data_IF_138050488544
#
_entry.id   IF_138050488544
#
_cell.length_a   1.000
_cell.length_b   1.000
_cell.length_c   1.000
_cell.angle_alpha   90.00
_cell.angle_beta   90.00
_cell.angle_gamma   90.00
#
_symmetry.space_group_name_H-M   'P 1'
#
loop_
_entity.id
_entity.type
_entity.pdbx_description
1 polymer ?
#
# COMPACT_ATOMS: atom_id res chain seq x y z
N UNK A 1 23.05 -7.27 -18.49
CA UNK A 1 22.52 -6.84 -16.71
C UNK A 1 23.36 -5.56 -16.48
N UNK A 2 22.75 -4.51 -15.69
CA UNK A 2 22.91 -3.09 -15.73
C UNK A 2 23.19 -3.03 -13.98
N UNK A 3 24.48 -2.28 -13.59
CA UNK A 3 24.45 -1.79 -12.37
C UNK A 3 23.92 -0.94 -11.53
N UNK A 4 23.28 -0.69 -10.90
CA UNK A 4 22.48 0.16 -10.14
C UNK A 4 22.24 0.28 -8.60
N UNK A 5 22.16 1.41 -8.34
CA UNK A 5 21.58 1.59 -6.86
C UNK A 5 20.26 1.86 -6.68
N UNK A 6 19.48 1.03 -5.54
CA UNK A 6 17.83 1.66 -5.00
C UNK A 6 18.29 2.65 -4.21
N UNK A 7 17.55 3.42 -4.56
CA UNK A 7 17.31 5.16 -3.69
C UNK A 7 15.53 5.31 -3.60
N UNK A 8 15.34 5.48 -2.40
CA UNK A 8 14.35 6.23 -1.49
C UNK A 8 14.23 7.63 -1.56
N UNK A 9 13.15 8.26 -1.54
CA UNK A 9 12.94 9.85 -0.88
C UNK A 9 12.29 9.49 -0.08
N UNK A 10 11.62 8.70 0.35
CA UNK A 10 10.19 8.23 1.63
C UNK A 10 10.15 7.20 2.60
N UNK A 11 10.16 7.40 3.61
CA UNK A 11 10.11 6.01 4.00
C UNK A 11 9.55 5.13 3.58
N UNK A 12 8.15 4.87 3.68
CA UNK A 12 7.82 4.10 2.38
C UNK A 12 7.25 4.50 0.99
N UNK A 13 8.51 4.98 0.66
CA UNK A 13 8.30 5.57 -1.26
C UNK A 13 8.75 4.12 -2.10
N UNK A 14 8.12 4.11 -3.06
CA UNK A 14 8.85 3.62 -3.97
C UNK A 14 10.33 3.64 -4.34
N UNK A 15 11.18 2.26 -4.64
CA UNK A 15 12.94 2.48 -4.71
C UNK A 15 12.71 2.65 -6.33
N UNK A 16 13.68 4.00 -6.31
CA UNK A 16 14.42 3.65 -7.62
C UNK A 16 15.67 3.64 -7.98
N UNK A 17 16.31 3.08 -9.27
CA UNK A 17 17.39 2.95 -9.32
C UNK A 17 18.00 3.96 -10.22
N UNK A 18 19.15 3.76 -9.91
CA UNK A 18 20.00 5.00 -10.53
C UNK A 18 21.47 4.49 -10.88
N UNK A 19 22.16 4.88 -11.92
CA UNK A 19 23.76 4.86 -12.18
C UNK A 19 24.55 5.33 -11.14
N UNK A 20 25.45 4.70 -10.37
CA UNK A 20 26.47 4.82 -9.21
C UNK A 20 27.64 5.26 -10.16
N UNK A 21 27.73 5.11 -11.35
CA UNK A 21 29.19 5.23 -12.04
C UNK A 21 29.81 4.62 -11.38
N UNK A 22 30.99 5.46 -11.02
CA UNK A 22 32.09 5.12 -10.20
C UNK A 22 32.59 5.13 -8.76
N UNK A 23 31.43 5.78 -8.18
CA UNK A 23 31.26 6.18 -6.56
C UNK A 23 30.83 4.81 -5.98
N UNK A 24 31.88 4.44 -5.16
CA UNK A 24 31.82 3.77 -3.83
C UNK A 24 30.53 4.03 -2.95
N UNK A 25 29.35 3.50 -3.02
CA UNK A 25 28.34 3.46 -2.42
C UNK A 25 27.49 2.40 -1.71
N UNK A 26 27.13 2.53 -0.66
CA UNK A 26 26.83 1.77 0.59
C UNK A 26 25.37 1.84 1.08
N UNK A 27 24.56 1.06 1.08
CA UNK A 27 23.05 0.97 1.50
C UNK A 27 23.55 1.97 3.39
N UNK A 28 22.39 2.77 2.97
CA UNK A 28 21.83 3.77 4.13
C UNK A 28 23.40 5.44 4.19
N UNK A 29 23.79 5.30 3.12
CA UNK A 29 24.32 6.43 2.13
C UNK A 29 23.30 7.49 1.98
N UNK A 30 23.57 9.01 2.04
CA UNK A 30 22.48 9.54 0.99
C UNK A 30 23.05 9.93 -0.02
N UNK A 31 22.74 10.22 -1.11
CA UNK A 31 22.63 10.88 -2.32
C UNK A 31 22.31 12.07 -3.23
N UNK A 32 22.77 12.63 -4.13
CA UNK A 32 21.82 13.91 -4.32
C UNK A 32 22.15 12.96 -5.97
N UNK A 33 20.99 13.34 -6.71
CA UNK A 33 20.39 13.16 -7.69
C UNK A 33 19.30 14.04 -8.49
N UNK A 34 19.73 13.73 -9.89
CA UNK A 34 18.31 14.36 -10.49
C UNK A 34 17.02 13.43 -10.81
N UNK A 35 15.80 13.98 -10.58
CA UNK A 35 14.67 13.19 -11.16
C UNK A 35 13.88 14.35 -11.98
N UNK A 36 12.91 13.78 -12.18
CA UNK A 36 11.65 14.35 -13.12
C UNK A 36 11.46 15.75 -12.52
N UNK A 37 11.54 15.93 -11.01
CA UNK A 37 10.99 16.80 -10.44
C UNK A 37 11.77 18.13 -10.11
N UNK A 38 13.60 17.38 -10.00
CA UNK A 38 14.37 18.51 -10.02
C UNK A 38 15.46 17.68 -9.40
N UNK A 39 16.31 18.04 -8.47
CA UNK A 39 17.65 17.50 -7.62
C UNK A 39 17.08 17.22 -6.25
N UNK A 40 17.11 16.39 -6.05
CA UNK A 40 16.54 15.41 -4.76
C UNK A 40 17.38 14.97 -3.82
N UNK A 41 17.19 15.12 -2.47
CA UNK A 41 18.14 14.06 -1.75
C UNK A 41 17.61 13.06 -1.69
N UNK A 42 17.92 11.89 -1.65
CA UNK A 42 17.65 9.98 -1.70
C UNK A 42 18.61 9.34 -0.47
N UNK A 43 17.60 8.28 0.16
CA UNK A 43 18.46 7.50 1.14
C UNK A 43 18.63 6.33 0.19
N UNK A 44 20.07 5.48 -0.04
CA UNK A 44 20.52 4.54 -0.31
C UNK A 44 20.29 3.46 0.30
N UNK A 45 18.82 2.70 -0.36
CA UNK A 45 18.47 1.39 0.28
C UNK A 45 18.93 0.11 0.22
N UNK A 46 19.06 -0.17 -1.74
CA UNK A 46 20.31 -1.35 -1.90
C UNK A 46 21.49 -0.61 -2.17
N UNK A 47 22.59 -1.23 -1.91
CA UNK A 47 23.97 -0.89 -2.63
C UNK A 47 24.12 -1.27 -3.62
N UNK A 48 25.03 -1.25 -4.15
CA UNK A 48 25.71 -1.22 -5.77
C UNK A 48 25.07 -3.01 -5.85
N UNK A 49 24.45 -2.94 -6.99
CA UNK A 49 24.18 -4.59 -8.05
C UNK A 49 23.74 -4.75 -8.90
N UNK A 50 23.41 -5.69 -9.50
CA UNK A 50 23.38 -6.25 -10.63
C UNK A 50 21.74 -6.27 -11.24
N UNK A 51 20.85 -5.61 -11.97
CA UNK A 51 19.15 -5.82 -12.18
C UNK A 51 19.24 -6.41 -13.72
N UNK A 52 18.39 -6.80 -14.37
CA UNK A 52 18.00 -7.18 -15.24
C UNK A 52 17.52 -5.98 -16.20
N UNK A 53 17.90 -5.68 -17.36
CA UNK A 53 17.80 -4.65 -17.72
C UNK A 53 16.52 -3.98 -18.64
N UNK A 54 15.25 -5.44 -18.31
CA UNK A 54 13.95 -5.10 -18.22
C UNK A 54 13.34 -4.45 -16.75
N UNK A 55 14.08 -4.56 -16.16
CA UNK A 55 13.64 -4.06 -14.85
C UNK A 55 13.76 -2.91 -14.58
N UNK A 56 14.94 -2.25 -15.59
CA UNK A 56 15.59 -0.48 -15.49
C UNK A 56 14.56 0.23 -16.34
N UNK A 57 13.97 0.97 -15.71
CA UNK A 57 13.58 2.73 -16.99
C UNK A 57 14.55 3.47 -17.12
N UNK A 58 14.78 3.08 -18.60
CA UNK A 58 15.75 3.55 -19.73
C UNK A 58 15.25 4.84 -19.91
N UNK A 59 16.27 5.97 -19.63
CA UNK A 59 17.47 6.47 -20.28
C UNK A 59 17.55 6.09 -18.02
N UNK A 60 18.71 5.25 -18.06
CA UNK A 60 19.12 5.46 -16.52
C UNK A 60 20.03 6.64 -15.72
N UNK A 61 18.90 7.24 -14.57
CA UNK A 61 19.89 8.39 -14.26
C UNK A 61 21.34 8.69 -13.36
N UNK A 62 22.07 9.16 -13.72
CA UNK A 62 23.03 9.03 -12.65
C UNK A 62 22.83 9.82 -11.42
N UNK A 63 23.80 8.89 -10.30
CA UNK A 63 23.88 9.68 -9.21
C UNK A 63 24.69 10.89 -9.46
N UNK A 64 24.33 12.01 -9.05
CA UNK A 64 25.19 13.51 -9.20
C UNK A 64 26.56 13.33 -8.03
N UNK A 65 26.54 13.04 -6.93
CA UNK A 65 27.19 12.58 -5.77
C UNK A 65 26.55 12.17 -4.41
N UNK A 66 27.51 11.71 -3.91
CA UNK A 66 27.16 11.62 -2.19
C UNK A 66 27.05 12.61 -1.73
N UNK A 67 26.18 13.13 -0.73
CA UNK A 67 25.57 13.61 0.02
C UNK A 67 26.84 13.77 1.24
N UNK A 68 27.36 15.23 1.98
CA UNK A 68 28.11 15.52 2.70
C UNK A 68 27.36 16.57 3.36
N UNK A 69 28.34 16.76 4.32
CA UNK A 69 27.29 17.15 5.66
C UNK A 69 26.40 18.72 5.91
N UNK A 70 27.25 19.00 4.41
CA UNK A 70 26.13 20.43 4.20
C UNK A 70 24.76 20.15 3.43
N UNK A 71 24.78 18.83 2.60
CA UNK A 71 24.02 18.69 1.90
C UNK A 71 22.77 18.42 3.09
N UNK A 72 23.20 17.57 4.24
CA UNK A 72 22.42 16.67 5.09
C UNK A 72 21.48 18.47 6.21
N UNK A 73 22.34 19.06 6.64
CA UNK A 73 21.92 20.21 7.05
C UNK A 73 20.85 20.82 6.58
N UNK A 74 21.82 21.15 4.50
CA UNK A 74 20.36 21.82 3.95
C UNK A 74 18.90 20.94 3.38
N UNK A 75 19.18 19.39 3.84
CA UNK A 75 18.41 18.55 4.12
C UNK A 75 17.06 19.28 5.22
N UNK A 76 17.68 19.43 6.47
CA UNK A 76 17.36 19.18 7.65
C UNK A 76 16.40 21.15 7.98
N UNK A 77 17.49 21.70 7.02
CA UNK A 77 16.63 23.55 6.95
C UNK A 77 15.61 23.28 5.84
N UNK A 78 15.38 22.82 4.86
CA UNK A 78 14.46 22.47 4.32
C UNK A 78 12.79 21.80 4.89
N UNK A 79 13.34 20.67 5.81
CA UNK A 79 12.04 20.01 6.51
C UNK A 79 11.82 21.25 7.34
N UNK A 80 12.03 22.07 8.40
CA UNK A 80 11.82 23.11 9.11
C UNK A 80 11.10 24.18 7.99
N UNK A 81 11.67 24.73 6.72
CA UNK A 81 10.83 25.52 5.91
C UNK A 81 9.65 25.11 4.90
N UNK A 82 9.39 23.55 5.08
CA UNK A 82 8.22 22.87 5.01
C UNK A 82 7.28 23.22 6.14
N UNK A 83 7.20 23.04 7.64
CA UNK A 83 6.57 22.96 7.99
C UNK A 83 5.98 24.45 8.81
N UNK A 84 6.43 25.68 8.02
CA UNK A 84 6.00 26.59 7.87
C UNK A 84 5.22 27.29 6.98
N UNK A 85 5.53 26.99 5.64
CA UNK A 85 5.13 26.37 4.18
C UNK A 85 3.68 26.32 4.09
N UNK A 86 3.48 25.03 5.18
CA UNK A 86 2.25 23.63 5.55
C UNK A 86 1.39 24.84 6.24
N UNK A 87 2.31 25.78 7.36
CA UNK A 87 1.21 26.45 8.07
C UNK A 87 0.64 27.66 7.11
N UNK A 88 1.55 28.78 6.68
CA UNK A 88 0.85 29.71 5.79
C UNK A 88 -0.20 29.36 4.42
N UNK A 89 0.04 28.30 3.60
CA UNK A 89 -0.60 27.36 3.10
C UNK A 89 -1.84 27.27 3.43
N UNK A 90 -2.06 26.02 4.77
CA UNK A 90 -3.43 26.17 5.37
C UNK A 90 -3.89 27.50 5.92
N UNK A 91 -3.51 28.61 5.99
CA UNK A 91 -4.08 29.90 6.56
C UNK A 91 -4.33 30.67 4.84
N UNK A 92 -4.36 30.38 4.11
CA UNK A 92 -4.65 31.16 2.63
C UNK A 92 -5.28 30.14 1.87
N UNK A 93 -5.47 28.78 2.15
CA UNK A 93 -6.64 28.25 1.89
C UNK A 93 -7.66 28.59 2.57
N UNK A 94 -7.79 28.53 3.93
CA UNK A 94 -8.74 29.28 5.08
C UNK A 94 -9.41 30.61 4.40
N UNK A 95 -8.36 31.61 3.62
CA UNK A 95 -8.73 32.40 3.74
C UNK A 95 -9.44 32.62 1.89
N UNK A 96 -9.17 32.08 1.47
CA UNK A 96 -9.81 31.74 -0.13
C UNK A 96 -10.65 31.21 -0.36
N UNK A 97 -11.22 30.29 0.85
CA UNK A 97 -12.55 29.87 1.16
C UNK A 97 -12.33 28.53 0.36
N UNK A 98 -11.85 27.84 0.18
CA UNK A 98 -11.30 26.55 -0.91
C UNK A 98 -11.51 25.03 -0.21
N UNK A 99 -12.52 24.08 -0.53
CA UNK A 99 -13.12 22.63 -0.11
C UNK A 99 -11.96 22.12 -0.23
N UNK A 100 -10.55 22.22 0.20
CA UNK A 100 -9.68 21.25 0.13
C UNK A 100 -9.31 21.19 1.56
N UNK A 101 -8.60 20.01 1.47
CA UNK A 101 -7.30 19.73 2.86
C UNK A 101 -6.36 19.39 2.99
N UNK A 102 -5.34 20.54 3.29
CA UNK A 102 -3.53 20.42 2.84
C UNK A 102 -3.53 19.41 3.67
N UNK A 103 -2.22 18.47 2.99
CA UNK A 103 -1.64 17.31 4.12
C UNK A 103 -0.38 17.12 3.80
N UNK A 104 0.41 17.89 3.05
CA UNK A 104 1.66 17.88 2.79
C UNK A 104 2.05 18.73 2.31
N UNK A 105 3.65 19.66 2.61
CA UNK A 105 4.65 20.07 2.01
C UNK A 105 5.77 19.92 2.15
N UNK A 106 6.28 20.13 0.75
CA UNK A 106 7.72 19.69 0.67
C UNK A 106 8.65 20.57 -0.51
N UNK A 107 9.69 20.45 0.18
CA UNK A 107 10.83 21.87 -0.87
C UNK A 107 11.32 20.63 -2.08
N UNK A 108 11.89 21.15 -2.80
CA UNK A 108 12.98 20.63 -3.69
C UNK A 108 14.16 20.86 -3.20
N UNK A 109 15.32 19.58 -3.38
CA UNK A 109 16.31 20.01 -2.69
C UNK A 109 17.48 21.36 -2.58
N UNK A 110 17.28 21.86 -3.99
CA UNK A 110 17.25 23.29 -4.52
C UNK A 110 16.51 24.34 -3.81
N UNK A 111 15.40 24.00 -3.42
CA UNK A 111 14.52 25.11 -3.33
C UNK A 111 13.95 25.99 -4.42
N UNK A 112 13.86 25.63 -5.13
CA UNK A 112 13.07 26.14 -6.47
C UNK A 112 12.11 25.91 -6.72
N UNK A 113 11.32 24.86 -6.37
CA UNK A 113 9.72 24.49 -5.86
C UNK A 113 9.41 24.02 -4.52
N UNK A 114 8.36 24.87 -4.12
CA UNK A 114 7.67 23.89 -3.39
C UNK A 114 6.33 23.09 -4.30
N UNK A 115 5.89 22.01 -3.49
CA UNK A 115 4.79 21.25 -3.64
C UNK A 115 4.13 21.20 -2.38
N UNK A 116 2.87 21.36 -2.65
CA UNK A 116 1.65 21.11 -1.71
C UNK A 116 0.60 20.22 -2.32
N UNK A 117 0.59 18.90 -1.09
CA UNK A 117 -0.14 18.05 -1.06
C UNK A 117 -1.51 18.26 -0.94
N UNK A 118 -2.20 17.74 -1.88
CA UNK A 118 -4.01 17.85 -0.80
C UNK A 118 -4.94 16.69 -1.46
N UNK A 119 -5.79 16.45 -0.86
CA UNK A 119 -7.23 15.75 -0.85
C UNK A 119 -8.58 17.36 -1.16
N UNK A 120 -9.37 16.56 -2.02
CA UNK A 120 -10.58 17.14 -2.50
C UNK A 120 -11.76 16.93 -2.99
N UNK A 121 -12.80 16.97 -2.39
CA UNK A 121 -14.27 15.88 -3.15
C UNK A 121 -14.04 15.64 -4.57
N UNK A 122 -13.45 17.37 -5.00
CA UNK A 122 -13.75 17.42 -6.68
C UNK A 122 -12.54 18.07 -7.19
N UNK A 123 -12.80 19.07 -8.53
CA UNK A 123 -11.78 19.84 -9.01
C UNK A 123 -11.93 21.33 -7.98
N UNK A 124 -10.97 21.46 -7.75
CA UNK A 124 -10.99 23.11 -6.90
C UNK A 124 -10.35 24.06 -8.07
N UNK A 125 -10.64 25.51 -8.25
CA UNK A 125 -9.82 25.93 -8.82
C UNK A 125 -8.98 27.02 -7.55
N UNK A 126 -7.77 26.46 -8.01
CA UNK A 126 -6.84 27.15 -7.00
C UNK A 126 -5.85 28.26 -7.67
N UNK A 127 -6.23 29.03 -8.72
CA UNK A 127 -5.35 29.62 -9.22
C UNK A 127 -5.44 31.03 -8.56
N UNK A 128 -6.05 31.51 -7.42
CA UNK A 128 -5.57 32.88 -7.00
C UNK A 128 -4.72 32.71 -5.88
N UNK A 129 -5.52 31.63 -5.29
CA UNK A 129 -3.90 30.90 -4.10
C UNK A 129 -2.82 30.62 -4.54
N UNK A 130 -2.65 29.78 -6.05
CA UNK A 130 -1.32 29.91 -6.09
C UNK A 130 -0.49 31.01 -6.00
N UNK A 131 -1.54 32.28 -6.68
CA UNK A 131 -0.35 33.36 -6.80
C UNK A 131 -0.23 34.09 -5.34
N UNK A 132 -1.23 34.04 -4.67
CA UNK A 132 -0.90 34.41 -3.37
C UNK A 132 0.30 33.73 -2.70
N UNK A 133 -0.02 32.46 -2.62
CA UNK A 133 1.19 31.44 -2.19
C UNK A 133 3.00 32.12 -3.11
N UNK A 134 2.67 31.96 -4.23
CA UNK A 134 3.64 32.41 -5.35
C UNK A 134 4.64 34.04 -4.49
N UNK A 135 3.50 34.75 -4.19
CA UNK A 135 4.31 36.36 -3.70
C UNK A 135 4.94 35.85 -2.43
N UNK A 136 4.67 35.21 -1.35
CA UNK A 136 4.95 34.90 -0.51
C UNK A 136 6.44 34.10 -0.69
N UNK A 137 6.42 32.78 -1.27
CA UNK A 137 7.59 31.82 -1.07
C UNK A 137 8.45 32.26 -2.04
N UNK A 138 8.25 33.26 -3.17
CA UNK A 138 8.85 33.76 -4.67
C UNK A 138 9.70 32.68 -5.11
N UNK A 139 8.80 31.49 -5.26
CA UNK A 139 9.70 30.40 -5.73
C UNK A 139 8.31 29.61 -6.82
N UNK A 140 8.72 28.65 -7.23
CA UNK A 140 7.66 27.94 -8.40
C UNK A 140 6.47 27.39 -7.07
N UNK A 141 5.52 27.26 -7.47
CA UNK A 141 4.06 26.58 -6.46
C UNK A 141 4.32 25.63 -7.30
N UNK A 142 3.63 24.86 -6.98
CA UNK A 142 2.86 23.35 -7.46
C UNK A 142 2.00 22.77 -6.82
N UNK A 143 0.49 22.51 -6.94
CA UNK A 143 -0.55 21.39 -6.04
C UNK A 143 -0.50 20.20 -6.85
N UNK A 144 -0.76 19.45 -6.09
CA UNK A 144 -1.11 18.10 -6.48
C UNK A 144 -2.34 18.05 -5.73
N UNK A 145 -3.14 17.27 -6.38
CA UNK A 145 -4.21 16.43 -5.43
C UNK A 145 -3.56 14.82 -5.17
N UNK A 146 -3.82 14.72 -4.08
CA UNK A 146 -3.66 12.88 -4.04
C UNK A 146 -4.70 12.40 -3.30
N UNK A 147 -4.76 10.83 -3.81
CA UNK A 147 -6.00 10.49 -3.08
C UNK A 147 -6.26 9.78 -1.77
N UNK A 148 -7.16 9.43 -1.45
CA UNK A 148 -7.34 9.14 0.24
C UNK A 148 -6.21 7.86 0.99
N UNK A 149 -5.73 7.18 0.09
CA UNK A 149 -4.45 6.45 0.57
C UNK A 149 -3.33 6.54 0.48
N UNK A 150 -2.82 7.48 -0.14
CA UNK A 150 -1.76 8.91 -0.75
C UNK A 150 -1.57 9.54 1.13
N UNK A 151 -2.81 10.23 1.37
CA UNK A 151 -3.09 10.62 2.70
C UNK A 151 -2.31 9.74 3.42
N UNK A 152 -3.30 8.60 3.76
CA UNK A 152 -3.11 7.62 4.94
C UNK A 152 -1.87 7.02 4.70
N UNK A 153 -0.76 7.19 3.88
CA UNK A 153 0.38 6.69 3.54
C UNK A 153 1.04 7.77 4.35
N UNK A 154 1.03 9.23 3.87
CA UNK A 154 1.98 10.18 4.65
C UNK A 154 1.65 10.74 5.66
N UNK A 155 0.25 10.80 6.43
CA UNK A 155 0.37 10.68 7.97
C UNK A 155 0.47 9.54 8.98
N UNK A 156 0.55 8.23 7.90
CA UNK A 156 0.67 6.80 8.98
C UNK A 156 -0.58 6.61 9.77
N UNK A 157 0.07 5.63 10.61
CA UNK A 157 -0.90 5.59 11.56
C UNK A 157 -1.30 3.63 12.25
N UNK A 158 -2.00 3.58 12.96
CA UNK A 158 -2.13 2.22 13.15
C UNK A 158 -3.42 0.94 12.35
N UNK A 159 -3.23 0.55 12.05
CA UNK A 159 -4.16 -0.52 11.52
C UNK A 159 -5.19 -1.06 12.31
N UNK A 160 -6.65 -1.78 12.21
CA UNK A 160 -7.07 -2.30 12.74
C UNK A 160 -6.53 -4.13 13.46
N UNK A 161 -5.26 -4.15 12.62
CA UNK A 161 -4.93 -5.21 13.03
C UNK A 161 -3.57 -4.80 14.34
N UNK A 162 -3.63 -3.63 14.89
CA UNK A 162 -2.84 -3.22 16.16
C UNK A 162 -1.21 -2.89 15.80
N UNK A 163 -0.99 -3.40 14.32
CA UNK A 163 0.24 -2.59 13.84
C UNK A 163 0.43 -1.18 12.72
N UNK A 164 1.46 -0.82 12.81
CA UNK A 164 1.68 0.55 11.96
C UNK A 164 1.10 0.41 10.67
N UNK A 165 0.08 0.96 9.41
CA UNK A 165 0.01 0.77 8.47
C UNK A 165 1.13 0.65 7.42
N UNK A 166 0.59 -0.82 6.79
CA UNK A 166 1.66 -1.17 5.64
C UNK A 166 1.95 -0.22 4.75
N UNK A 167 1.26 0.37 4.44
CA UNK A 167 1.07 1.42 2.94
C UNK A 167 2.43 2.89 3.80
N UNK A 168 2.50 2.67 5.14
CA UNK A 168 3.41 4.02 5.86
C UNK A 168 4.08 3.07 6.08
N UNK A 169 4.56 1.77 6.45
CA UNK A 169 5.97 1.26 6.60
C UNK A 169 7.03 0.45 5.69
N UNK A 170 5.98 -0.70 4.96
CA UNK A 170 6.77 -0.88 3.87
C UNK A 170 6.19 -1.15 2.61
N UNK A 171 4.68 -1.15 2.39
CA UNK A 171 4.29 -1.47 1.28
C UNK A 171 4.14 -0.29 0.26
N UNK A 172 5.53 0.06 -0.49
CA UNK A 172 5.26 1.04 -1.51
C UNK A 172 4.43 1.21 -3.20
N UNK A 173 3.73 -0.16 -3.41
CA UNK A 173 2.84 0.08 -4.84
C UNK A 173 1.89 -0.63 -4.32
N UNK A 174 0.83 -0.10 -5.16
CA UNK A 174 -0.60 -0.68 -4.78
C UNK A 174 -1.05 -1.50 -6.33
N UNK A 175 -1.59 -2.72 -5.56
CA UNK A 175 -2.47 -3.48 -7.22
C UNK A 175 -3.82 -3.37 -6.57
N UNK A 176 -4.18 -3.34 -7.50
CA UNK A 176 -6.08 -3.72 -7.50
C UNK A 176 -6.52 -4.49 -6.48
N UNK A 177 -7.16 -4.44 -5.25
CA UNK A 177 -7.61 -5.39 -4.45
C UNK A 177 -9.09 -5.76 -4.79
N UNK A 178 -9.73 -6.93 -4.73
CA UNK A 178 -10.99 -7.82 -5.07
C UNK A 178 -11.50 -8.19 -3.78
N UNK A 179 -12.65 -8.05 -3.51
CA UNK A 179 -13.58 -8.97 -2.70
C UNK A 179 -13.56 -10.53 -2.69
N UNK A 180 -12.86 -10.99 -3.86
CA UNK A 180 -12.47 -12.22 -3.47
C UNK A 180 -11.27 -12.96 -3.14
N UNK A 181 -10.10 -11.80 -2.80
CA UNK A 181 -9.05 -12.05 -1.93
C UNK A 181 -10.05 -12.29 -0.42
N UNK A 182 -10.47 -11.23 -0.25
CA UNK A 182 -10.98 -11.43 1.15
C UNK A 182 -12.00 -12.69 1.76
N UNK A 183 -12.29 -13.50 0.70
CA UNK A 183 -13.28 -14.88 0.40
C UNK A 183 -12.40 -15.82 0.39
N UNK A 184 -11.15 -15.79 -0.05
CA UNK A 184 -9.68 -16.80 -0.05
C UNK A 184 -9.03 -16.72 1.64
N UNK A 185 -9.24 -15.66 1.73
CA UNK A 185 -8.36 -15.50 3.48
C UNK A 185 -9.77 -16.01 4.01
N UNK A 186 -10.75 -16.26 3.72
CA UNK A 186 -11.74 -16.29 5.11
C UNK A 186 -12.19 -14.83 6.03
N UNK A 187 -12.45 -14.40 4.99
CA UNK A 187 -12.68 -12.69 6.23
C UNK A 187 -13.78 -12.68 6.46
N UNK A 188 -14.73 -12.30 7.12
CA UNK A 188 -16.13 -11.47 7.01
C UNK A 188 -16.18 -10.45 6.09
N UNK A 189 -17.13 -10.73 5.45
CA UNK A 189 -17.58 -9.73 3.75
C UNK A 189 -18.21 -8.13 4.28
N UNK A 190 -18.39 -8.20 5.61
CA UNK A 190 -18.32 -7.11 6.40
C UNK A 190 -17.54 -5.46 5.54
N UNK A 191 -18.06 -4.92 5.11
CA UNK A 191 -17.38 -3.60 4.69
C UNK A 191 -16.53 -2.85 5.62
N UNK A 192 -16.79 -2.28 7.18
CA UNK A 192 -16.13 -1.89 7.74
C UNK A 192 -14.88 -2.91 8.77
N UNK A 193 -15.24 -4.62 8.18
CA UNK A 193 -13.91 -5.39 8.38
C UNK A 193 -13.06 -5.51 7.30
N UNK A 194 -13.38 -5.39 6.25
CA UNK A 194 -12.24 -5.17 5.01
C UNK A 194 -11.92 -4.31 4.29
N UNK A 195 -12.41 -2.80 4.92
CA UNK A 195 -11.66 -1.31 4.56
C UNK A 195 -10.87 -1.27 5.14
N UNK A 196 -9.84 -0.71 4.92
CA UNK A 196 -8.65 0.27 5.54
C UNK A 196 -9.06 1.67 6.25
N UNK A 197 -8.03 2.11 6.94
CA UNK A 197 -8.42 3.13 7.59
C UNK A 197 -8.54 4.38 6.48
N UNK A 198 -7.96 4.21 4.96
CA UNK A 198 -8.43 5.11 4.17
C UNK A 198 -9.56 4.99 3.35
N UNK A 199 -10.39 4.49 4.12
CA UNK A 199 -12.07 3.82 3.63
C UNK A 199 -11.76 2.97 2.42
N UNK A 200 -10.37 2.39 1.55
CA UNK A 200 -10.63 1.81 0.67
C UNK A 200 -10.40 0.49 1.14
N UNK A 201 -10.10 -0.59 0.05
CA UNK A 201 -10.14 -2.10 0.61
C UNK A 201 -9.05 -2.42 0.83
N UNK A 202 -8.46 -2.82 1.93
CA UNK A 202 -7.07 -3.34 2.87
C UNK A 202 -5.87 -3.98 1.69
N UNK A 203 -5.23 -3.67 1.80
CA UNK A 203 -3.97 -3.33 0.80
C UNK A 203 -2.71 -4.13 1.17
N UNK A 204 -3.21 -4.78 2.43
CA UNK A 204 -2.67 -6.18 3.04
C UNK A 204 -3.92 -7.45 2.50
N UNK A 205 -4.71 -7.66 1.99
CA UNK A 205 -5.35 -8.62 1.20
C UNK A 205 -4.41 -9.33 -0.08
N UNK A 206 -4.15 -8.36 -1.01
CA UNK A 206 -3.44 -8.15 -1.89
C UNK A 206 -2.11 -8.97 -1.33
N UNK A 207 -1.10 -8.29 -0.81
CA UNK A 207 0.14 -8.71 -0.40
C UNK A 207 0.37 -10.12 0.37
N UNK A 208 -0.97 -10.62 0.91
CA UNK A 208 -1.38 -11.88 1.48
C UNK A 208 -1.46 -12.86 0.85
N UNK A 209 -2.10 -12.45 -0.44
CA UNK A 209 -2.99 -13.20 -1.17
C UNK A 209 -2.26 -14.95 -1.92
N UNK A 210 -0.81 -14.40 -2.00
CA UNK A 210 -0.10 -15.71 -2.90
C UNK A 210 -0.32 -16.92 -1.81
N UNK A 211 0.16 -16.30 -0.60
CA UNK A 211 0.50 -17.10 0.58
C UNK A 211 -0.96 -18.05 1.17
N UNK A 212 -1.59 -17.23 0.84
CA UNK A 212 -3.34 -17.99 0.98
C UNK A 212 -3.36 -18.69 0.29
N UNK A 213 -3.54 -18.15 -0.82
CA UNK A 213 -3.65 -19.40 -2.32
C UNK A 213 -2.72 -20.56 -1.88
N UNK A 214 -1.61 -20.70 -1.62
CA UNK A 214 -0.61 -21.93 -1.35
C UNK A 214 -1.06 -22.37 -0.62
N UNK A 215 -1.33 -21.89 0.43
CA UNK A 215 -2.04 -22.57 1.99
C UNK A 215 -3.24 -23.19 1.65
N UNK A 216 -4.18 -23.05 0.99
CA UNK A 216 -5.80 -22.74 0.73
C UNK A 216 -5.44 -24.16 -0.36
N UNK A 217 -4.55 -24.35 -1.19
CA UNK A 217 -4.18 -25.79 -2.09
C UNK A 217 -4.06 -27.03 -1.62
N UNK A 218 -3.87 -26.46 -0.39
CA UNK A 218 -3.80 -28.49 0.53
C UNK A 218 -4.85 -28.57 1.71
N UNK A 219 -5.81 -27.71 1.63
CA UNK A 219 -7.06 -27.42 2.23
C UNK A 219 -8.11 -28.00 1.66
N UNK A 220 -9.45 -28.88 2.25
CA UNK A 220 -10.71 -29.03 1.67
C UNK A 220 -11.62 -27.48 1.93
N UNK A 221 -12.38 -27.49 1.54
CA UNK A 221 -13.12 -26.82 1.71
C UNK A 221 -14.48 -27.07 2.25
N UNK A 222 -14.65 -26.20 3.21
CA UNK A 222 -16.28 -25.77 3.34
C UNK A 222 -16.97 -26.41 3.41
N UNK A 223 -18.15 -27.33 3.63
CA UNK A 223 -18.86 -28.63 3.36
C UNK A 223 -18.44 -29.85 2.50
N UNK A 224 -17.37 -29.90 2.28
CA UNK A 224 -16.88 -30.91 2.06
C UNK A 224 -16.65 -32.34 2.80
N UNK A 225 -16.56 -33.18 2.25
CA UNK A 225 -16.09 -34.49 2.76
C UNK A 225 -15.34 -34.91 3.07
N UNK A 226 -14.57 -35.28 4.56
CA UNK A 226 -13.32 -35.74 4.36
C UNK A 226 -13.51 -37.00 5.01
N UNK A 227 -12.41 -37.64 5.28
CA UNK A 227 -12.10 -39.18 6.43
C UNK A 227 -10.38 -38.65 6.98
N UNK A 228 -11.43 -39.05 8.17
CA UNK A 228 -9.88 -39.01 9.41
C UNK A 228 -9.36 -40.16 9.70
N UNK A 229 -7.76 -39.89 10.16
CA UNK A 229 -6.67 -40.50 10.26
C UNK A 229 -7.32 -41.62 11.03
N UNK A 230 -8.26 -41.32 12.21
CA UNK A 230 -9.29 -42.24 12.97
C UNK A 230 -10.14 -43.20 11.48
N UNK A 231 -10.28 -43.22 10.88
CA UNK A 231 -11.14 -43.96 10.07
C UNK A 231 -12.58 -43.39 10.15
N UNK A 232 -12.85 -42.16 10.60
CA UNK A 232 -14.19 -41.39 10.71
C UNK A 232 -14.37 -40.82 9.61
N UNK A 233 -15.73 -40.43 9.43
CA UNK A 233 -16.33 -39.52 7.79
C UNK A 233 -16.73 -38.50 8.45
N UNK A 234 -16.60 -37.02 8.01
CA UNK A 234 -17.38 -36.17 8.56
C UNK A 234 -17.39 -34.93 7.07
N UNK A 235 -18.08 -33.58 7.75
CA UNK A 235 -18.35 -32.98 6.59
C UNK A 235 -17.35 -31.50 7.69
N UNK A 236 -16.62 -30.69 6.67
CA UNK A 236 -15.70 -29.82 6.96
C UNK A 236 -17.06 -28.74 7.49
N UNK A 237 -16.76 -28.10 8.40
CA UNK A 237 -17.52 -27.14 9.04
C UNK A 237 -16.32 -25.67 9.12
N UNK A 238 -15.04 -26.12 9.48
CA UNK A 238 -14.07 -24.80 9.58
C UNK A 238 -12.92 -24.91 9.11
N UNK A 239 -12.02 -23.98 8.41
CA UNK A 239 -10.89 -24.63 7.79
C UNK A 239 -10.03 -23.04 8.69
N UNK A 240 -9.10 -23.28 9.32
CA UNK A 240 -7.76 -22.19 9.52
C UNK A 240 -6.69 -22.70 8.76
N UNK A 241 -6.64 -21.78 7.71
CA UNK A 241 -5.60 -21.76 6.66
C UNK A 241 -4.22 -21.78 7.14
N UNK A 242 -3.79 -20.95 7.93
CA UNK A 242 -2.37 -20.21 8.59
C UNK A 242 -2.07 -21.49 9.54
N UNK A 243 -2.77 -21.96 10.50
CA UNK A 243 -2.84 -22.92 11.07
C UNK A 243 -2.99 -24.71 10.59
N UNK A 244 -3.51 -24.55 9.01
CA UNK A 244 -3.42 -25.81 8.78
C UNK A 244 -4.58 -26.64 9.46
N UNK A 245 -5.36 -26.26 10.17
CA UNK A 245 -6.54 -26.89 11.22
C UNK A 245 -7.52 -26.76 10.52
N UNK A 246 -8.37 -27.93 10.46
CA UNK A 246 -10.24 -28.21 9.99
C UNK A 246 -10.61 -28.37 11.05
N UNK A 247 -11.75 -28.15 11.51
CA UNK A 247 -12.74 -28.57 12.14
C UNK A 247 -14.05 -29.66 11.21
N UNK A 248 -13.83 -30.42 11.88
CA UNK A 248 -14.89 -31.58 11.17
C UNK A 248 -15.34 -32.22 11.52
N UNK A 249 -17.32 -32.27 11.72
CA UNK A 249 -18.27 -32.90 12.19
C UNK A 249 -18.28 -34.41 11.52
N UNK A 250 -17.65 -34.92 12.49
CA UNK A 250 -17.46 -36.48 12.29
C UNK A 250 -18.61 -37.39 13.20
N UNK A 251 -19.36 -38.63 12.65
CA UNK A 251 -20.61 -39.33 13.48
C UNK A 251 -19.99 -40.44 14.12
N UNK A 252 -19.78 -40.51 15.59
CA UNK A 252 -19.61 -41.30 16.19
C UNK A 252 -20.49 -41.68 17.32
N UNK A 253 -20.49 -43.07 16.31
CA UNK A 253 -21.94 -43.98 16.80
C UNK A 253 -23.43 -43.39 16.29
N UNK A 254 -24.30 -42.51 17.44
CA UNK A 254 -25.68 -42.28 17.17
C UNK A 254 -25.07 -40.56 17.40
N UNK A 255 -24.04 -40.14 17.95
CA UNK A 255 -23.75 -38.69 17.78
C UNK A 255 -22.88 -37.90 17.06
N UNK A 256 -23.52 -36.62 17.20
CA UNK A 256 -22.60 -35.71 15.77
C UNK A 256 -21.06 -35.22 17.21
N UNK A 257 -20.18 -35.32 16.84
CA UNK A 257 -18.92 -34.57 17.44
C UNK A 257 -17.96 -33.31 16.50
N UNK A 258 -17.98 -32.14 16.92
CA UNK A 258 -16.63 -31.37 16.19
C UNK A 258 -15.41 -31.79 16.65
N UNK A 259 -14.80 -32.25 15.98
CA UNK A 259 -13.05 -32.37 16.18
C UNK A 259 -12.65 -31.40 15.67
N UNK A 260 -10.78 -31.32 15.78
CA UNK A 260 -10.36 -30.23 14.93
C UNK A 260 -8.73 -31.36 14.64
N UNK A 261 -8.78 -31.14 13.13
CA UNK A 261 -7.82 -32.48 12.48
C UNK A 261 -6.57 -31.75 12.04
N UNK A 262 -5.55 -31.71 11.73
CA UNK A 262 -4.29 -31.57 10.79
C UNK A 262 -4.86 -31.75 9.25
N UNK A 263 -4.64 -30.85 8.21
CA UNK A 263 -4.92 -30.62 7.21
C UNK A 263 -4.47 -32.36 6.64
N UNK A 264 -3.05 -32.40 6.74
CA UNK A 264 -2.14 -33.14 6.36
C UNK A 264 -2.71 -34.99 6.84
N UNK A 265 -3.45 -34.55 7.86
CA UNK A 265 -3.90 -35.93 8.42
C UNK A 265 -4.89 -36.46 7.69
N UNK A 266 -5.89 -35.34 6.72
CA UNK A 266 -7.09 -36.03 5.94
C UNK A 266 -6.87 -36.41 4.64
N UNK A 267 -8.31 -37.33 4.29
CA UNK A 267 -8.02 -37.63 3.21
C UNK A 267 -9.29 -37.39 2.38
N UNK A 268 -9.40 -36.09 1.17
CA UNK A 268 -10.41 -35.90 0.58
C UNK A 268 -10.10 -35.79 -0.35
N UNK A 269 -11.20 -35.52 -1.41
CA UNK A 269 -11.33 -35.16 -2.95
C UNK A 269 -12.22 -33.85 -2.98
N UNK A 270 -11.11 -32.96 -3.66
CA UNK A 270 -11.65 -31.94 -3.68
C UNK A 270 -12.87 -31.88 -4.97
N UNK A 271 -13.85 -31.00 -4.81
CA UNK A 271 -15.60 -30.88 -5.55
C UNK A 271 -14.75 -29.74 -6.05
N UNK A 272 -15.06 -29.81 -7.73
CA UNK A 272 -14.51 -28.62 -8.21
C UNK A 272 -16.16 -28.18 -8.27
N UNK A 273 -16.14 -26.69 -7.48
CA UNK A 273 -17.33 -25.78 -7.67
C UNK A 273 -18.57 -26.04 -6.94
N UNK A 274 -18.47 -25.33 -5.54
CA UNK A 274 -18.92 -24.91 -4.66
C UNK A 274 -19.00 -24.17 -3.62
N UNK A 275 -18.02 -22.82 -3.99
CA UNK A 275 -17.17 -22.58 -2.64
C UNK A 275 -18.90 -22.11 -1.16
N UNK A 276 -18.85 -22.44 -0.51
CA UNK A 276 -20.32 -21.95 0.56
C UNK A 276 -19.68 -19.98 1.07
N UNK A 277 -20.56 -19.65 0.27
CA UNK A 277 -20.72 -18.16 -0.02
C UNK A 277 -21.44 -17.61 1.57
N UNK A 278 -20.89 -17.04 1.86
CA UNK A 278 -21.86 -16.03 2.87
C UNK A 278 -23.06 -15.54 2.33
N UNK A 279 -23.90 -15.80 2.99
CA UNK A 279 -25.33 -15.16 2.47
C UNK A 279 -25.36 -13.52 2.70
N UNK A 280 -24.66 -12.36 1.86
CA UNK A 280 -24.75 -11.50 2.33
C UNK A 280 -25.92 -10.20 1.91
N UNK A 281 -26.41 -9.77 2.80
CA UNK A 281 -27.96 -8.83 2.35
C UNK A 281 -27.61 -8.08 1.47
N UNK A 282 -28.66 -7.70 0.76
CA UNK A 282 -28.76 -7.46 -0.21
C UNK A 282 -27.95 -5.99 -0.12
N UNK A 283 -27.98 -4.72 0.93
CA UNK A 283 -27.15 -3.95 1.31
C UNK A 283 -25.66 -4.02 1.22
N UNK A 284 -25.32 -5.33 1.89
CA UNK A 284 -23.79 -5.69 2.22
C UNK A 284 -23.20 -5.71 0.45
N UNK A 285 -24.28 -6.40 -0.38
CA UNK A 285 -23.62 -6.35 -1.36
C UNK A 285 -23.36 -5.35 -2.30
N UNK A 286 -24.71 -4.30 -2.25
CA UNK A 286 -24.30 -2.95 -2.70
C UNK A 286 -23.03 -2.11 -2.65
N UNK A 287 -23.37 -2.42 -0.78
CA UNK A 287 -21.58 -1.39 -0.77
C UNK A 287 -20.22 -2.10 -0.98
N UNK A 288 -20.49 -3.16 -0.91
CA UNK A 288 -18.83 -4.13 -1.43
C UNK A 288 -18.72 -3.60 -3.35
N UNK A 289 -20.14 -3.81 -4.05
CA UNK A 289 -19.94 -3.58 -5.39
C UNK A 289 -19.28 -2.09 -5.60
N UNK A 290 -19.70 -0.80 -4.41
CA UNK A 290 -19.30 0.28 -4.84
C UNK A 290 -18.00 0.40 -4.70
N UNK A 291 -17.15 -0.21 -3.04
CA UNK A 291 -15.98 -0.31 -2.79
C UNK A 291 -14.94 -1.05 -4.21
N UNK A 292 -15.56 -1.71 -4.88
CA UNK A 292 -15.19 -2.52 -6.01
C UNK A 292 -14.56 -1.15 -7.25
N UNK A 293 -16.01 -0.86 -7.40
CA UNK A 293 -16.23 0.53 -8.42
C UNK A 293 -14.85 1.66 -7.92
N UNK A 294 -14.66 2.23 -6.56
CA UNK A 294 -13.95 3.07 -6.24
C UNK A 294 -12.49 2.40 -6.22
N UNK A 295 -12.02 1.07 -6.19
CA UNK A 295 -10.94 0.82 -6.23
C UNK A 295 -10.30 0.91 -7.71
N UNK A 296 -11.32 0.56 -8.84
CA UNK A 296 -11.11 0.22 -9.96
C UNK A 296 -10.90 1.69 -10.37
N UNK A 297 -11.66 3.12 -10.32
CA UNK A 297 -11.45 4.64 -10.62
C UNK A 297 -10.16 5.20 -9.78
N UNK A 298 -9.66 4.41 -8.59
CA UNK A 298 -8.66 5.40 -8.08
C UNK A 298 -6.89 4.76 -9.35
N UNK A 299 -7.14 3.88 -9.83
CA UNK A 299 -6.29 2.76 -10.38
C UNK A 299 -5.75 3.62 -11.81
N UNK A 300 -7.15 4.12 -12.32
CA UNK A 300 -7.01 4.49 -13.55
C UNK A 300 -6.38 5.96 -13.61
N UNK A 301 -6.73 6.52 -12.55
CA UNK A 301 -6.11 8.10 -12.31
C UNK A 301 -3.98 8.19 -12.06
N UNK A 302 -4.09 6.74 -11.53
CA UNK A 302 -2.50 7.09 -10.98
C UNK A 302 -1.34 6.23 -12.01
N UNK A 303 -2.20 6.12 -13.32
CA UNK A 303 -1.91 6.17 -14.25
C UNK A 303 -1.52 7.27 -15.09
N UNK A 304 -1.48 8.49 -14.87
CA UNK A 304 -0.88 10.11 -15.36
C UNK A 304 0.30 10.65 -14.51
#
# INVERSE_FOLDING_TARGET
MTKVIGVRFRTAGKVYFFDPLQLEIKRGDHVIVETARGIEFGTVVAGVHEVEDDKVIQPLKPVMRIAGERDIEQEAANKEKEKEAFKICKEKILKHGLEMKLIDAEYTFDNNKVLFYFTADGRIDFRELVKDLASVFKTRIELRQIGVRDETKIRGGIGICGRPLCCHSYLSDFVPVSIKMAKEQNLSLNPTKISGVCGRLMCCLKNEEDTYEELNRKLPGVGDYVQTADGLHGEVQNVNVLRQLVKVLVEVGDEKELKEYEADTLQFKRRRGKKGGQELSKEEQKELEKLEEIEEKELSLIHI
#
